data_IF_227614285160
#
_entry.id   IF_227614285160
#
_cell.length_a   1.000
_cell.length_b   1.000
_cell.length_c   1.000
_cell.angle_alpha   90.00
_cell.angle_beta   90.00
_cell.angle_gamma   90.00
#
_symmetry.space_group_name_H-M   'P 1'
#
loop_
_entity.id
_entity.type
_entity.pdbx_description
1 polymer ?
#
# COMPACT_ATOMS: atom_id res chain seq x y z
N UNK A 1 18.39 -39.14 19.17
CA UNK A 1 18.35 -39.82 17.78
C UNK A 1 16.03 -39.98 17.43
N UNK A 2 16.13 -39.39 16.82
CA UNK A 2 15.82 -38.40 15.66
C UNK A 2 14.57 -38.66 15.10
N UNK A 3 13.80 -37.59 14.95
CA UNK A 3 12.57 -36.95 14.09
C UNK A 3 12.45 -35.75 13.85
N UNK A 4 13.84 -35.27 12.79
CA UNK A 4 13.58 -34.82 11.37
C UNK A 4 14.00 -35.29 10.59
N UNK A 5 13.05 -35.74 9.53
CA UNK A 5 13.17 -35.65 8.31
C UNK A 5 11.79 -36.29 7.34
N UNK A 6 11.23 -35.64 7.22
CA UNK A 6 9.49 -35.02 6.23
C UNK A 6 9.59 -33.99 6.17
N UNK A 7 9.88 -32.57 6.64
CA UNK A 7 10.02 -31.83 6.11
C UNK A 7 10.51 -30.99 5.09
N UNK A 8 12.11 -31.67 5.48
CA UNK A 8 13.33 -31.56 3.87
C UNK A 8 12.71 -32.07 2.68
N UNK A 9 12.29 -33.76 2.86
CA UNK A 9 11.67 -34.07 1.54
C UNK A 9 10.78 -33.11 0.45
N UNK A 10 9.59 -32.35 1.08
CA UNK A 10 8.96 -31.88 0.41
C UNK A 10 9.19 -30.10 0.20
N UNK A 11 10.33 -29.64 0.47
CA UNK A 11 11.40 -28.45 -0.01
C UNK A 11 12.09 -29.39 -0.92
N UNK A 12 12.42 -30.00 -0.92
CA UNK A 12 13.79 -30.42 -1.71
C UNK A 12 12.73 -30.69 -3.43
N UNK A 13 11.77 -31.65 -3.34
CA UNK A 13 10.76 -31.54 -4.63
C UNK A 13 10.24 -30.60 -4.76
N UNK A 14 9.53 -28.90 -3.93
CA UNK A 14 9.44 -28.11 -4.25
C UNK A 14 10.41 -27.28 -5.49
N UNK A 15 11.58 -27.07 -4.54
CA UNK A 15 13.01 -26.57 -4.98
C UNK A 15 13.27 -27.15 -6.64
N UNK A 16 13.26 -28.29 -6.82
CA UNK A 16 13.52 -29.48 -7.69
C UNK A 16 12.09 -28.75 -9.01
N UNK A 17 11.01 -28.98 -8.62
CA UNK A 17 10.27 -28.43 -9.49
C UNK A 17 10.31 -27.32 -9.93
N UNK A 18 10.23 -26.50 -9.19
CA UNK A 18 10.78 -24.57 -9.48
C UNK A 18 11.47 -24.27 -10.65
N UNK A 19 13.02 -24.98 -10.16
CA UNK A 19 14.17 -25.38 -11.12
C UNK A 19 13.85 -26.06 -12.60
N UNK A 20 12.69 -26.76 -12.76
CA UNK A 20 12.65 -27.77 -13.64
C UNK A 20 11.37 -26.66 -14.78
N UNK A 21 10.56 -25.95 -14.06
CA UNK A 21 9.38 -25.20 -14.36
C UNK A 21 10.85 -23.62 -14.91
N UNK A 22 11.48 -23.35 -14.15
CA UNK A 22 13.23 -22.53 -14.45
C UNK A 22 13.46 -22.30 -15.73
N UNK A 23 13.99 -23.80 -15.79
CA UNK A 23 14.64 -24.61 -17.54
C UNK A 23 14.10 -24.19 -18.57
N UNK A 24 12.53 -24.53 -18.08
CA UNK A 24 11.30 -24.72 -19.39
C UNK A 24 10.47 -24.04 -19.90
N UNK A 25 10.88 -22.46 -19.19
CA UNK A 25 10.41 -20.87 -19.07
C UNK A 25 11.97 -20.79 -20.26
N UNK A 26 13.19 -20.74 -19.30
CA UNK A 26 13.72 -20.16 -20.15
C UNK A 26 13.98 -20.82 -21.38
N UNK A 27 14.27 -22.06 -21.67
CA UNK A 27 14.26 -22.80 -23.12
C UNK A 27 13.10 -22.15 -24.08
N UNK A 28 11.81 -21.98 -23.91
CA UNK A 28 10.88 -21.82 -24.53
C UNK A 28 11.17 -20.33 -25.36
N UNK A 29 11.86 -19.55 -23.70
CA UNK A 29 11.98 -18.03 -24.33
C UNK A 29 13.21 -18.32 -25.15
N UNK A 30 14.46 -18.59 -25.20
CA UNK A 30 15.56 -19.07 -26.15
C UNK A 30 15.31 -19.81 -27.43
N UNK A 31 14.40 -20.39 -27.61
CA UNK A 31 14.31 -21.42 -28.74
C UNK A 31 12.55 -20.54 -29.72
N UNK A 32 11.72 -20.17 -28.84
CA UNK A 32 10.35 -19.57 -29.69
C UNK A 32 10.50 -17.92 -29.58
N UNK A 33 11.70 -17.28 -29.77
CA UNK A 33 11.10 -15.45 -29.33
C UNK A 33 9.75 -14.97 -30.06
N UNK A 34 9.56 -15.60 -30.73
CA UNK A 34 8.26 -14.94 -31.77
C UNK A 34 6.95 -15.69 -31.23
N UNK A 35 6.66 -17.01 -30.25
CA UNK A 35 5.96 -17.61 -29.97
C UNK A 35 5.93 -18.04 -28.50
N UNK A 36 7.36 -17.50 -27.90
CA UNK A 36 7.01 -17.80 -26.34
C UNK A 36 5.15 -17.11 -25.76
N UNK A 37 5.07 -17.00 -25.81
CA UNK A 37 3.80 -16.78 -24.92
C UNK A 37 2.84 -18.10 -25.34
N UNK A 38 2.51 -18.22 -26.46
CA UNK A 38 1.37 -19.54 -26.96
C UNK A 38 1.80 -20.70 -26.18
N UNK A 39 3.81 -20.90 -26.27
CA UNK A 39 4.41 -22.07 -25.60
C UNK A 39 4.55 -21.87 -23.82
N UNK A 40 4.34 -20.82 -23.58
CA UNK A 40 4.17 -20.92 -21.92
C UNK A 40 2.98 -21.31 -21.62
N UNK A 41 1.89 -20.59 -22.72
CA UNK A 41 0.55 -21.22 -22.48
C UNK A 41 0.07 -22.74 -22.44
N UNK A 42 0.64 -23.27 -23.34
CA UNK A 42 0.64 -24.80 -23.42
C UNK A 42 1.41 -25.58 -22.04
N UNK A 43 2.55 -24.71 -21.32
CA UNK A 43 2.81 -25.45 -19.86
C UNK A 43 2.14 -24.69 -18.76
N UNK A 44 0.82 -23.95 -18.68
CA UNK A 44 -0.11 -23.35 -17.72
C UNK A 44 0.15 -22.32 -17.41
N UNK A 45 0.93 -21.78 -18.09
CA UNK A 45 1.35 -19.79 -17.58
C UNK A 45 -0.38 -18.95 -18.52
N UNK A 46 -0.28 -18.37 -17.55
CA UNK A 46 -1.59 -17.21 -18.66
C UNK A 46 -0.52 -15.75 -18.50
N UNK A 47 -0.86 -15.11 -20.48
CA UNK A 47 0.10 -14.52 -20.97
C UNK A 47 -1.14 -13.41 -20.10
N UNK A 48 -0.93 -12.24 -20.22
CA UNK A 48 -1.79 -10.97 -19.84
C UNK A 48 -1.17 -9.75 -20.42
N UNK A 49 -2.04 -9.50 -21.66
CA UNK A 49 -0.89 -8.19 -21.98
C UNK A 49 -0.84 -7.05 -20.86
N UNK A 50 -0.05 -6.18 -21.11
CA UNK A 50 0.42 -5.02 -20.21
C UNK A 50 -0.73 -3.90 -20.35
N UNK A 51 -1.81 -3.56 -21.22
CA UNK A 51 -3.00 -3.15 -21.72
C UNK A 51 -4.02 -3.23 -20.80
N UNK A 52 -4.14 -4.15 -20.02
CA UNK A 52 -5.45 -4.60 -19.43
C UNK A 52 -5.58 -4.45 -18.40
N UNK A 53 -6.20 -3.09 -18.13
CA UNK A 53 -6.17 -2.73 -16.64
C UNK A 53 -7.70 -3.56 -15.63
N UNK A 54 -6.77 -4.78 -15.15
CA UNK A 54 -7.82 -5.61 -14.47
C UNK A 54 -8.11 -5.10 -13.26
N UNK A 55 -7.83 -3.90 -12.54
CA UNK A 55 -8.04 -3.40 -12.00
C UNK A 55 -9.43 -2.25 -12.02
N UNK A 56 -9.68 -1.60 -12.90
CA UNK A 56 -10.35 -1.47 -13.43
C UNK A 56 -11.73 -2.45 -14.09
N UNK A 57 -11.28 -3.43 -14.17
CA UNK A 57 -12.58 -4.58 -14.78
C UNK A 57 -13.29 -4.85 -13.80
N UNK A 58 -12.19 -5.13 -12.01
CA UNK A 58 -12.78 -5.28 -10.79
C UNK A 58 -13.42 -4.49 -10.53
N UNK A 59 -13.58 -2.78 -10.59
CA UNK A 59 -14.12 -2.25 -9.97
C UNK A 59 -15.71 -2.22 -10.45
N UNK A 60 -15.72 -2.07 -11.66
CA UNK A 60 -16.69 -1.90 -12.45
C UNK A 60 -17.79 -3.59 -12.30
N UNK A 61 -16.66 -4.57 -11.78
CA UNK A 61 -17.64 -5.67 -11.55
C UNK A 61 -18.69 -5.96 -9.97
N UNK A 62 -17.39 -5.15 -9.14
CA UNK A 62 -17.66 -4.88 -7.79
C UNK A 62 -19.12 -4.26 -7.21
N UNK A 63 -19.47 -4.94 -6.44
CA UNK A 63 -21.00 -5.01 -5.71
C UNK A 63 -21.06 -5.22 -4.26
N UNK A 64 -22.10 -4.36 -3.69
CA UNK A 64 -22.02 -5.12 -2.36
C UNK A 64 -22.84 -5.77 -2.35
N UNK A 65 -22.03 -6.85 -0.85
CA UNK A 65 -22.77 -8.13 -0.98
C UNK A 65 -23.52 -8.31 0.42
N UNK A 66 -23.34 -7.19 1.79
CA UNK A 66 -23.66 -7.25 2.29
C UNK A 66 -23.82 -5.96 2.78
N UNK A 67 -24.60 -5.94 4.02
CA UNK A 67 -25.64 -4.75 4.67
C UNK A 67 -24.52 -3.38 5.19
N UNK A 68 -23.52 -3.49 5.20
CA UNK A 68 -22.49 -2.59 5.65
C UNK A 68 -21.74 -2.38 4.24
N UNK A 69 -21.41 -2.82 3.38
CA UNK A 69 -21.23 -2.62 1.65
C UNK A 69 -22.02 -1.69 1.24
N UNK A 70 -23.70 -2.40 1.83
CA UNK A 70 -24.76 -0.96 0.88
C UNK A 70 -24.90 0.01 1.64
N UNK A 71 -24.48 0.00 2.95
CA UNK A 71 -24.63 1.49 3.80
C UNK A 71 -23.44 2.64 3.57
N UNK A 72 -22.38 1.83 3.09
CA UNK A 72 -21.07 2.30 2.52
C UNK A 72 -21.55 3.08 1.16
N UNK A 73 -21.70 2.45 0.54
CA UNK A 73 -22.11 2.91 -1.28
C UNK A 73 -23.05 3.60 -1.21
N UNK A 74 -24.10 3.79 0.01
CA UNK A 74 -25.15 4.67 0.15
C UNK A 74 -24.57 5.85 0.59
N UNK A 75 -24.05 6.16 1.37
CA UNK A 75 -22.83 7.01 1.93
C UNK A 75 -21.94 7.52 0.75
N UNK A 76 -20.99 7.08 0.42
CA UNK A 76 -20.38 7.76 -0.41
C UNK A 76 -21.31 8.29 -1.99
N UNK A 77 -22.68 7.66 -2.33
CA UNK A 77 -23.26 8.31 -3.21
C UNK A 77 -24.70 9.82 -2.45
N UNK A 78 -24.14 9.84 -1.68
CA UNK A 78 -24.90 10.80 -0.72
C UNK A 78 -26.42 10.23 -0.17
N UNK A 79 -26.67 9.52 -0.30
CA UNK A 79 -27.71 8.84 -0.22
C UNK A 79 -28.32 8.48 1.57
N UNK A 80 -26.64 8.79 2.39
CA UNK A 80 -26.67 8.89 3.81
C UNK A 80 -26.00 9.80 4.44
N UNK A 81 -26.56 9.94 5.96
CA UNK A 81 -24.91 10.91 5.98
C UNK A 81 -24.02 10.11 6.84
N UNK A 82 -23.27 11.65 7.09
CA UNK A 82 -22.13 11.06 8.11
C UNK A 82 -22.22 10.83 9.10
N UNK A 83 -21.98 9.53 9.76
CA UNK A 83 -21.95 9.21 11.27
C UNK A 83 -21.11 8.05 12.04
N UNK A 84 -20.84 8.31 12.87
CA UNK A 84 -19.99 7.10 13.70
C UNK A 84 -19.90 5.89 12.75
N UNK A 85 -21.37 5.55 12.96
CA UNK A 85 -21.73 3.19 12.20
C UNK A 85 -21.55 3.48 11.16
N UNK A 86 -20.77 4.91 10.44
CA UNK A 86 -20.49 4.45 8.75
C UNK A 86 -19.53 4.85 8.74
N UNK A 87 -18.34 5.45 9.85
CA UNK A 87 -16.91 5.18 10.03
C UNK A 87 -16.38 3.72 11.17
N UNK A 88 -17.41 3.52 11.19
CA UNK A 88 -17.44 1.67 11.75
C UNK A 88 -16.86 0.58 10.94
N UNK A 89 -18.33 1.07 10.14
CA UNK A 89 -18.23 -0.02 8.72
C UNK A 89 -17.60 0.16 7.69
N UNK A 90 -16.84 1.47 7.78
CA UNK A 90 -15.27 1.36 6.73
C UNK A 90 -14.72 0.42 7.49
N UNK A 91 -14.18 1.20 8.70
CA UNK A 91 -13.14 0.33 9.50
C UNK A 91 -13.46 -1.31 9.25
N UNK A 92 -14.69 -1.57 9.93
CA UNK A 92 -14.58 -2.83 9.71
C UNK A 92 -14.73 -3.99 8.53
N UNK A 93 -15.20 -3.20 7.05
CA UNK A 93 -14.90 -3.42 5.70
C UNK A 93 -13.61 -3.71 6.04
N UNK A 94 -12.77 -2.82 5.74
CA UNK A 94 -11.03 -2.70 5.60
C UNK A 94 -10.67 -3.51 6.49
N UNK A 95 -10.70 -4.09 7.70
CA UNK A 95 -10.18 -5.25 8.08
C UNK A 95 -11.37 -6.34 8.20
N UNK A 96 -12.19 -7.14 7.19
CA UNK A 96 -12.83 -8.31 7.12
C UNK A 96 -11.56 -8.72 6.68
N UNK A 97 -11.97 -10.45 6.85
CA UNK A 97 -11.19 -11.32 6.51
C UNK A 97 -11.07 -11.70 4.74
N UNK A 98 -12.46 -11.22 4.14
CA UNK A 98 -12.26 -11.23 2.99
C UNK A 98 -13.24 -9.36 2.67
N UNK A 99 -12.32 -8.36 2.78
CA UNK A 99 -12.75 -7.42 2.25
C UNK A 99 -12.87 -7.00 1.07
N UNK A 100 -13.80 -5.65 0.29
CA UNK A 100 -14.38 -6.08 -1.05
C UNK A 100 -13.67 -4.58 -1.19
N UNK A 101 -12.58 -4.60 -1.26
CA UNK A 101 -11.35 -3.78 -1.94
C UNK A 101 -11.73 -3.26 -3.43
N UNK A 102 -12.27 -3.49 -3.96
CA UNK A 102 -12.72 -2.77 -5.43
C UNK A 102 -13.90 -2.48 -5.49
N UNK A 103 -14.49 -2.68 -4.49
CA UNK A 103 -16.23 -2.11 -3.95
C UNK A 103 -15.42 -0.47 -3.86
N UNK A 104 -14.59 -0.33 -2.73
CA UNK A 104 -13.78 0.72 -2.09
C UNK A 104 -13.22 1.67 -2.99
N UNK A 105 -12.06 0.93 -3.58
CA UNK A 105 -11.41 1.34 -4.19
C UNK A 105 -11.44 2.60 -5.37
N UNK A 106 -12.61 2.15 -6.56
CA UNK A 106 -13.60 3.24 -7.11
C UNK A 106 -14.03 4.57 -6.71
N UNK A 107 -14.26 4.64 -5.32
CA UNK A 107 -14.08 5.53 -4.72
C UNK A 107 -13.17 6.34 -4.45
N UNK A 108 -12.19 5.76 -4.62
CA UNK A 108 -10.86 6.34 -4.28
C UNK A 108 -10.14 7.02 -5.37
N UNK A 109 -10.38 6.74 -6.40
CA UNK A 109 -10.21 6.59 -7.93
C UNK A 109 -11.07 7.65 -8.24
N UNK A 110 -12.11 7.84 -8.19
CA UNK A 110 -12.87 8.80 -8.44
C UNK A 110 -13.03 10.66 -7.46
N UNK A 111 -11.64 10.26 -6.58
CA UNK A 111 -11.93 11.65 -5.58
C UNK A 111 -12.79 11.85 -4.82
N UNK A 112 -13.61 10.55 -4.52
CA UNK A 112 -15.10 10.96 -3.47
C UNK A 112 -15.38 11.80 -2.42
N UNK A 113 -15.65 13.19 -2.48
CA UNK A 113 -15.78 13.93 -1.65
C UNK A 113 -16.36 13.21 -0.17
N UNK A 114 -17.23 12.23 -0.25
CA UNK A 114 -17.89 11.61 0.81
C UNK A 114 -16.60 10.72 1.80
N UNK A 115 -16.14 9.96 0.97
CA UNK A 115 -14.79 9.43 1.58
C UNK A 115 -14.18 10.15 2.37
N UNK A 116 -13.83 10.92 1.45
CA UNK A 116 -12.91 12.63 2.14
C UNK A 116 -13.37 12.65 3.59
N UNK A 117 -14.24 12.68 3.44
CA UNK A 117 -15.06 13.49 4.66
C UNK A 117 -15.32 12.69 5.83
N UNK A 118 -15.00 11.33 5.65
CA UNK A 118 -15.39 10.29 5.97
C UNK A 118 -13.83 10.17 6.75
N UNK A 119 -12.91 9.99 5.97
CA UNK A 119 -11.28 9.88 6.40
C UNK A 119 -11.06 11.08 7.44
N UNK A 120 -11.28 12.03 6.87
CA UNK A 120 -10.84 13.18 7.93
C UNK A 120 -12.02 12.91 9.47
N UNK A 121 -12.85 12.34 9.05
CA UNK A 121 -13.74 12.43 10.34
C UNK A 121 -13.09 11.28 11.59
N UNK A 122 -12.67 10.36 10.33
CA UNK A 122 -11.96 9.41 11.17
C UNK A 122 -10.38 10.09 11.79
N UNK A 123 -9.83 10.66 11.59
CA UNK A 123 -8.51 11.25 12.10
C UNK A 123 -8.64 12.55 12.85
N UNK A 124 -10.09 12.98 12.71
CA UNK A 124 -10.02 14.13 14.02
C UNK A 124 -10.69 13.08 15.15
N UNK A 125 -10.88 11.78 15.36
CA UNK A 125 -11.51 11.29 16.38
C UNK A 125 -10.08 10.28 16.72
N UNK A 126 -9.51 9.86 16.43
CA UNK A 126 -8.15 8.66 16.00
C UNK A 126 -7.03 9.40 15.36
N UNK A 127 -6.51 10.32 15.92
CA UNK A 127 -5.22 11.10 15.31
C UNK A 127 -4.31 9.91 15.53
N UNK A 128 -3.23 9.77 14.81
CA UNK A 128 -2.01 8.78 14.99
C UNK A 128 -2.59 7.35 14.27
N UNK A 129 -4.25 7.02 13.80
CA UNK A 129 -4.39 5.83 13.15
C UNK A 129 -3.43 5.31 12.31
N UNK A 130 -2.72 4.87 11.53
CA UNK A 130 -1.77 4.35 10.79
C UNK A 130 -2.71 3.95 9.34
N UNK A 131 -4.13 3.14 9.74
CA UNK A 131 -4.79 2.68 8.34
C UNK A 131 -5.45 4.24 7.86
N UNK A 132 -5.63 5.01 8.77
CA UNK A 132 -6.33 6.19 8.51
C UNK A 132 -5.16 7.06 7.54
N UNK A 133 -4.05 7.46 8.09
CA UNK A 133 -2.91 7.78 7.54
C UNK A 133 -2.85 7.18 5.62
N UNK A 134 -2.80 5.99 5.71
CA UNK A 134 -2.23 5.26 4.70
C UNK A 134 -3.66 5.76 3.72
N UNK A 135 -4.76 5.51 4.07
CA UNK A 135 -5.64 5.61 3.42
C UNK A 135 -6.15 6.93 2.90
N UNK A 136 -5.51 8.17 3.54
CA UNK A 136 -5.13 9.43 3.11
C UNK A 136 -4.08 9.44 1.83
N UNK A 137 -3.04 9.17 2.28
CA UNK A 137 -2.18 9.09 1.61
C UNK A 137 -2.80 8.33 0.12
N UNK A 138 -3.39 7.23 0.12
CA UNK A 138 -3.91 6.64 -1.25
C UNK A 138 -4.75 7.41 -2.15
N UNK A 139 -5.23 7.85 -1.42
CA UNK A 139 -6.30 9.27 -1.38
C UNK A 139 -5.67 10.75 -2.31
N UNK A 140 -4.73 10.44 -1.70
CA UNK A 140 -3.82 12.03 -2.08
C UNK A 140 -3.24 11.51 -3.73
N UNK A 141 -3.07 10.63 -4.23
CA UNK A 141 -2.85 10.09 -5.42
C UNK A 141 -3.97 10.46 -6.43
N UNK A 142 -4.80 10.50 -5.71
CA UNK A 142 -5.78 11.09 -7.04
C UNK A 142 -6.67 12.21 -6.85
N UNK A 143 -6.68 12.80 -5.70
CA UNK A 143 -6.50 14.52 -5.86
C UNK A 143 -5.54 15.10 -4.67
N UNK A 144 -4.84 15.66 -5.33
CA UNK A 144 -3.94 16.50 -4.83
C UNK A 144 -4.33 16.97 -3.46
N UNK A 145 -3.40 16.95 -2.12
CA UNK A 145 -4.42 17.44 -0.76
C UNK A 145 -3.10 17.35 0.07
N UNK A 146 -1.92 17.60 -0.19
CA UNK A 146 -0.37 17.41 0.23
C UNK A 146 -0.62 18.26 1.42
N UNK A 147 -1.03 19.51 1.40
CA UNK A 147 -1.06 20.50 2.75
C UNK A 147 -1.59 19.89 4.28
N UNK A 148 -2.94 18.63 3.62
CA UNK A 148 -3.92 18.27 4.50
C UNK A 148 -3.29 16.96 4.95
N UNK A 149 -2.21 16.40 4.10
CA UNK A 149 -1.47 15.14 4.19
C UNK A 149 -0.36 15.69 5.13
N UNK A 150 0.34 16.52 5.15
CA UNK A 150 1.47 17.06 6.20
C UNK A 150 0.82 17.38 7.35
N UNK A 151 -0.65 18.06 7.49
CA UNK A 151 -1.29 18.47 8.81
C UNK A 151 -1.43 16.57 9.58
N UNK A 152 -2.12 16.09 8.87
CA UNK A 152 -2.52 15.03 9.75
C UNK A 152 -1.25 14.47 10.15
N UNK A 153 -0.29 13.51 9.15
CA UNK A 153 0.84 12.97 9.58
C UNK A 153 1.82 13.68 10.67
N UNK A 154 1.99 15.12 10.18
CA UNK A 154 2.75 16.00 11.07
C UNK A 154 1.72 15.51 12.83
N UNK A 155 0.32 15.40 12.78
CA UNK A 155 -0.28 16.03 14.05
C UNK A 155 -0.22 14.81 14.62
N UNK A 156 -0.06 13.10 13.64
CA UNK A 156 0.24 12.17 14.56
C UNK A 156 1.60 11.78 14.82
N UNK A 157 2.73 12.55 14.31
CA UNK A 157 4.47 12.29 14.95
C UNK A 157 4.27 12.27 15.94
N UNK A 158 4.00 14.11 16.39
CA UNK A 158 4.08 15.03 17.58
C UNK A 158 3.07 14.57 18.67
N UNK A 159 2.00 13.54 18.35
CA UNK A 159 1.24 12.70 19.71
C UNK A 159 1.67 11.48 20.04
N UNK A 160 2.48 10.53 19.22
CA UNK A 160 2.68 9.54 19.11
C UNK A 160 4.18 9.27 20.47
N UNK A 161 3.58 8.90 21.68
CA UNK A 161 4.89 8.59 22.42
C UNK A 161 5.59 7.19 22.49
N UNK A 162 4.90 5.90 21.71
CA UNK A 162 5.43 5.17 21.64
C UNK A 162 6.54 5.30 19.99
N UNK A 163 7.87 5.09 20.82
CA UNK A 163 9.30 5.34 19.90
C UNK A 163 9.22 4.23 18.54
N UNK A 164 8.89 3.23 18.20
CA UNK A 164 8.62 2.42 17.80
C UNK A 164 7.75 2.64 16.21
N UNK A 165 6.33 2.88 16.97
CA UNK A 165 5.16 3.63 15.88
C UNK A 165 5.73 4.88 15.58
N UNK A 166 6.25 5.95 16.07
CA UNK A 166 6.92 6.87 15.84
C UNK A 166 7.78 7.29 14.07
N UNK A 167 8.96 5.96 14.75
CA UNK A 167 9.25 5.32 13.60
C UNK A 167 9.00 5.32 12.29
N UNK A 168 7.88 4.17 12.53
CA UNK A 168 7.07 3.81 11.59
C UNK A 168 6.16 5.29 10.60
N UNK A 169 5.68 5.52 11.42
CA UNK A 169 4.85 7.04 11.03
C UNK A 169 5.49 8.39 10.81
N UNK A 170 6.93 7.85 10.94
CA UNK A 170 8.18 9.19 10.41
C UNK A 170 7.98 8.67 8.79
N UNK A 171 8.43 7.15 8.63
CA UNK A 171 9.09 7.06 7.77
C UNK A 171 7.71 6.52 6.47
N UNK A 172 6.27 6.53 6.95
CA UNK A 172 5.40 6.63 5.99
C UNK A 172 5.12 7.64 5.73
N UNK A 173 5.17 9.37 6.44
CA UNK A 173 4.87 9.97 6.42
C UNK A 173 5.94 10.57 5.09
N UNK A 174 7.02 10.11 5.07
CA UNK A 174 8.04 10.50 4.33
C UNK A 174 7.87 9.60 2.71
N UNK A 175 7.52 8.59 2.95
CA UNK A 175 7.27 7.83 1.72
C UNK A 175 5.73 8.38 0.91
N UNK A 176 5.27 9.52 1.58
CA UNK A 176 3.50 9.49 1.37
C UNK A 176 3.73 10.93 0.42
N UNK A 177 4.76 11.79 0.98
CA UNK A 177 5.00 12.89 0.78
C UNK A 177 6.09 13.50 -0.21
N UNK A 178 6.96 12.48 -0.49
CA UNK A 178 8.17 12.01 -1.29
C UNK A 178 7.80 12.61 -3.03
N UNK A 179 6.65 11.90 -3.37
CA UNK A 179 6.11 12.18 -4.52
C UNK A 179 6.03 13.29 -5.03
N UNK A 180 5.50 14.23 -3.92
CA UNK A 180 5.75 15.76 -4.08
C UNK A 180 6.92 16.71 -3.80
N UNK A 181 7.90 15.97 -3.64
CA UNK A 181 9.27 16.68 -3.25
C UNK A 181 9.24 17.50 -2.25
N UNK A 182 7.95 16.65 -1.01
CA UNK A 182 8.10 17.01 0.23
C UNK A 182 8.96 16.58 1.16
N UNK A 183 10.20 17.47 1.97
CA UNK A 183 11.23 16.89 2.66
C UNK A 183 10.48 16.61 4.46
N UNK A 184 9.75 15.45 4.26
CA UNK A 184 9.49 15.27 5.54
C UNK A 184 10.25 14.53 6.68
N UNK A 185 11.45 14.46 6.31
CA UNK A 185 12.24 14.28 7.47
C UNK A 185 12.56 15.52 8.34
N UNK A 186 12.84 16.62 7.91
CA UNK A 186 13.46 18.10 7.75
C UNK A 186 12.92 18.61 8.47
N UNK A 187 11.53 18.63 7.64
CA UNK A 187 10.20 19.02 8.83
C UNK A 187 10.24 18.69 10.15
N UNK A 188 10.42 17.14 9.87
CA UNK A 188 10.09 16.87 11.34
C UNK A 188 11.67 17.20 12.30
N UNK A 189 12.65 16.86 11.65
CA UNK A 189 13.79 17.04 11.91
C UNK A 189 13.66 18.91 13.29
N UNK A 190 13.42 19.99 12.61
CA UNK A 190 13.34 21.13 12.92
C UNK A 190 12.02 21.42 14.13
N UNK A 191 10.96 20.16 13.61
CA UNK A 191 10.06 20.30 14.66
C UNK A 191 10.41 19.75 16.13
N UNK A 192 11.40 18.58 16.33
CA UNK A 192 11.58 17.85 17.15
C UNK A 192 13.35 18.79 17.94
N UNK A 193 13.02 18.93 19.23
CA UNK A 193 14.46 19.77 20.06
C UNK A 193 15.40 18.22 19.50
N UNK A 194 17.20 18.89 19.56
CA UNK A 194 18.05 18.02 19.35
C UNK A 194 18.03 17.25 20.72
N UNK A 195 17.80 17.33 22.10
CA UNK A 195 18.34 16.46 22.64
C UNK A 195 16.80 15.02 22.54
N UNK A 196 15.86 15.24 21.63
CA UNK A 196 14.52 14.24 22.22
C UNK A 196 14.96 13.19 21.47
N UNK A 197 14.45 12.05 22.22
CA UNK A 197 14.59 10.51 21.29
C UNK A 197 14.34 10.66 19.64
N UNK A 198 12.50 11.31 19.83
CA UNK A 198 12.03 11.16 18.74
C UNK A 198 13.19 12.02 17.49
N UNK A 199 14.06 12.87 18.02
CA UNK A 199 14.83 13.86 17.32
C UNK A 199 15.78 12.72 16.68
N UNK A 200 16.42 12.13 17.35
CA UNK A 200 17.69 10.66 17.01
C UNK A 200 16.79 9.80 16.11
N UNK A 201 15.68 9.57 16.35
CA UNK A 201 15.28 8.49 15.03
C UNK A 201 15.59 9.00 14.04
N UNK A 202 14.48 10.60 13.61
CA UNK A 202 14.37 11.21 12.49
C UNK A 202 16.20 11.66 12.34
N UNK A 203 17.27 11.77 12.87
CA UNK A 203 18.71 11.91 12.62
C UNK A 203 19.20 10.63 11.44
N UNK A 204 18.50 9.54 12.15
CA UNK A 204 18.98 8.10 12.20
C UNK A 204 17.78 7.83 10.69
N UNK A 205 16.79 7.97 10.61
CA UNK A 205 16.07 7.71 9.51
C UNK A 205 16.62 8.91 8.00
N UNK A 206 17.12 9.70 8.23
CA UNK A 206 18.01 10.69 7.47
C UNK A 206 19.20 10.02 7.00
N UNK A 207 19.40 9.78 7.32
CA UNK A 207 21.00 8.83 7.62
C UNK A 207 21.03 7.76 6.59
N UNK A 208 20.14 6.88 6.86
CA UNK A 208 19.56 5.30 6.36
C UNK A 208 18.86 5.62 4.87
N UNK A 209 18.32 7.04 4.31
CA UNK A 209 17.71 7.60 3.16
C UNK A 209 19.40 8.08 2.16
N UNK A 210 19.50 9.09 3.04
CA UNK A 210 21.00 9.09 2.14
C UNK A 210 22.15 7.72 1.60
N UNK A 211 22.29 7.27 2.63
CA UNK A 211 22.92 5.75 2.45
C UNK A 211 22.47 5.27 1.19
N UNK A 212 21.05 4.56 1.33
CA UNK A 212 20.03 3.85 0.53
C UNK A 212 20.34 4.64 -1.15
N UNK A 213 20.19 5.85 -1.10
CA UNK A 213 20.54 6.51 -2.57
C UNK A 213 22.10 6.65 -2.92
N UNK A 214 23.01 6.62 -2.48
CA UNK A 214 24.22 6.60 -2.67
C UNK A 214 24.89 5.20 -3.28
N UNK A 215 24.22 4.10 -2.14
CA UNK A 215 23.94 2.79 -3.06
C UNK A 215 23.47 2.20 -4.04
N UNK A 216 22.30 3.15 -4.51
CA UNK A 216 21.45 2.38 -5.40
C UNK A 216 22.02 2.71 -7.29
N UNK A 217 22.35 1.75 -7.46
CA UNK A 217 22.97 1.33 -9.01
C UNK A 217 22.55 2.56 -9.80
N UNK A 218 22.76 3.20 -10.59
CA UNK A 218 22.31 3.71 -11.63
C UNK A 218 21.08 3.35 -12.92
N UNK A 219 20.90 2.71 -12.72
CA UNK A 219 19.85 2.30 -13.80
C UNK A 219 19.89 2.61 -15.01
N UNK A 220 21.25 1.86 -15.75
CA UNK A 220 21.43 2.29 -17.37
C UNK A 220 19.96 1.71 -17.84
N UNK A 221 19.20 2.63 -18.13
CA UNK A 221 18.44 2.96 -19.26
C UNK A 221 19.45 2.90 -20.74
N UNK A 222 19.48 1.50 -21.56
CA UNK A 222 19.65 1.18 -22.78
C UNK A 222 18.13 1.57 -23.04
N UNK A 223 17.98 2.27 -24.20
CA UNK A 223 17.20 2.62 -24.99
C UNK A 223 17.26 1.75 -26.74
#
# INVERSE_FOLDING_TARGET
MGRKDKDSDFDDYKKLKDEIIYDKVSEIIRNHPKDYIAKMEEIGFKYFEDDVDFEEIEEKKAKPENQRQRDLVAYFENKKKLSKKIFESYSEEKTAENPNYPLLRKYYKAANKNLKALLFYGLEKYPGRFDLLADLSYFHEFENILDTLITYYTRACVIQEDLETFSELAQDFYYSTMPDDYEAYYALQELFGPDTDKRKIIDFLIAEEEETTNNSPQSIVIF
#
